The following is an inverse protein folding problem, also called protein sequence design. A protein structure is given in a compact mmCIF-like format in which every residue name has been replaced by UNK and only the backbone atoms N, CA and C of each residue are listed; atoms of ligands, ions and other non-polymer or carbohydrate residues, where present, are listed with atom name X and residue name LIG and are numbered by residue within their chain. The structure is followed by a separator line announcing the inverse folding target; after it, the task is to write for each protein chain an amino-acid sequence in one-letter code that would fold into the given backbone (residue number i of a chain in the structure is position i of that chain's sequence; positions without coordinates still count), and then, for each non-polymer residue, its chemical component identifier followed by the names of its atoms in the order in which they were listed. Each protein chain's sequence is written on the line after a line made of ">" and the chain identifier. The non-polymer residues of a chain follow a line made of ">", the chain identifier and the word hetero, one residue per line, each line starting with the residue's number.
data_IF_046754188315
#
_entry.id   IF_046754188315
#
_cell.length_a   1.000
_cell.length_b   1.000
_cell.length_c   1.000
_cell.angle_alpha   90.00
_cell.angle_beta   90.00
_cell.angle_gamma   90.00
#
_symmetry.space_group_name_H-M   'P 1'
#
loop_
_entity.id
_entity.type
_entity.pdbx_description
1 polymer ?
#
# COMPACT_ATOMS: atom_id res chain seq x y z
N UNK A 1 -33.49 0.76 -0.45
CA UNK A 1 -31.66 0.79 -1.06
C UNK A 1 -31.52 -0.52 -1.75
N UNK A 2 -31.45 -1.03 -2.81
CA UNK A 2 -30.75 -2.01 -3.83
C UNK A 2 -29.14 -1.64 -3.63
N UNK A 3 -28.62 -2.84 -2.62
CA UNK A 3 -27.47 -3.35 -2.48
C UNK A 3 -26.81 -3.35 -3.87
N UNK A 4 -26.16 -2.55 -4.56
CA UNK A 4 -25.56 -3.08 -6.19
C UNK A 4 -24.36 -3.67 -5.71
N UNK A 5 -24.25 -4.97 -6.23
CA UNK A 5 -23.59 -5.95 -5.91
C UNK A 5 -22.04 -5.17 -7.11
N UNK A 6 -20.87 -5.24 -6.17
CA UNK A 6 -19.99 -5.19 -7.14
C UNK A 6 -19.74 -6.03 -7.25
N UNK A 7 -19.63 -6.54 -8.87
CA UNK A 7 -19.30 -7.42 -9.43
C UNK A 7 -17.52 -7.94 -8.71
N UNK A 8 -17.79 -8.96 -8.97
CA UNK A 8 -15.56 -9.71 -9.05
C UNK A 8 -15.53 -9.43 -10.82
N UNK A 9 -14.69 -8.74 -10.72
CA UNK A 9 -14.36 -8.87 -12.39
C UNK A 9 -13.42 -10.69 -13.07
N UNK A 10 -14.15 -10.29 -13.83
CA UNK A 10 -14.02 -12.32 -14.34
C UNK A 10 -12.34 -12.89 -14.30
N UNK A 11 -11.68 -11.95 -14.42
CA UNK A 11 -9.87 -12.41 -14.20
C UNK A 11 -9.29 -12.59 -13.08
N UNK A 12 -10.64 -12.02 -11.73
CA UNK A 12 -10.31 -12.72 -10.48
C UNK A 12 -11.38 -13.81 -10.16
N UNK A 13 -12.46 -14.11 -10.77
CA UNK A 13 -13.78 -14.84 -10.25
C UNK A 13 -13.43 -16.48 -9.77
N UNK A 14 -12.15 -17.00 -10.46
CA UNK A 14 -11.38 -18.21 -10.38
C UNK A 14 -10.67 -18.49 -8.81
N UNK A 15 -9.69 -17.20 -9.54
CA UNK A 15 -9.38 -17.13 -7.44
C UNK A 15 -10.06 -17.47 -6.75
N UNK A 16 -11.11 -15.99 -6.51
CA UNK A 16 -11.94 -16.14 -5.48
C UNK A 16 -12.58 -17.17 -4.91
N UNK A 17 -13.11 -17.90 -6.05
CA UNK A 17 -13.70 -19.00 -5.92
C UNK A 17 -12.85 -20.10 -5.26
N UNK A 18 -11.64 -20.31 -5.48
CA UNK A 18 -10.72 -21.39 -5.19
C UNK A 18 -10.42 -21.11 -3.52
N UNK A 19 -10.22 -20.04 -3.29
CA UNK A 19 -10.15 -19.41 -1.97
C UNK A 19 -11.16 -19.27 -1.05
N UNK A 20 -12.56 -19.40 -1.74
CA UNK A 20 -14.02 -19.65 -0.97
C UNK A 20 -14.46 -20.94 -0.79
N UNK A 21 -13.51 -21.80 -1.42
CA UNK A 21 -14.03 -23.24 -1.29
C UNK A 21 -12.88 -23.53 -0.38
N UNK A 22 -11.17 -23.38 -0.56
CA UNK A 22 -10.38 -24.01 -0.21
C UNK A 22 -9.62 -23.30 1.25
N UNK A 23 -10.21 -22.14 1.49
CA UNK A 23 -9.14 -21.03 2.83
C UNK A 23 -9.50 -21.99 3.94
N UNK A 24 -10.84 -22.59 4.45
CA UNK A 24 -10.88 -23.68 5.44
C UNK A 24 -10.03 -24.58 5.99
N UNK A 25 -9.05 -25.10 4.53
CA UNK A 25 -8.30 -26.12 5.10
C UNK A 25 -6.89 -25.67 5.59
N UNK A 26 -6.61 -24.62 5.35
CA UNK A 26 -5.60 -23.58 6.26
C UNK A 26 -5.69 -24.12 7.77
N UNK A 27 -6.61 -24.35 8.22
CA UNK A 27 -6.77 -24.77 9.47
C UNK A 27 -6.21 -25.68 10.37
N UNK A 28 -5.92 -26.76 9.01
CA UNK A 28 -5.64 -28.08 9.47
C UNK A 28 -3.83 -28.37 8.88
N UNK A 29 -3.36 -27.15 8.83
CA UNK A 29 -1.98 -27.10 8.77
C UNK A 29 -1.32 -27.75 9.91
N UNK A 30 0.08 -28.58 9.29
CA UNK A 30 0.74 -29.18 10.25
C UNK A 30 2.24 -28.41 10.70
N UNK A 31 2.44 -27.34 10.21
CA UNK A 31 3.18 -26.38 10.08
C UNK A 31 2.75 -25.08 10.55
N UNK A 32 3.72 -23.96 11.47
CA UNK A 32 3.21 -23.10 11.76
C UNK A 32 4.14 -21.70 10.88
N UNK A 33 5.19 -22.60 10.26
CA UNK A 33 6.21 -21.60 9.49
C UNK A 33 5.96 -22.11 8.07
N UNK A 34 6.05 -21.28 6.88
CA UNK A 34 6.40 -21.57 5.67
C UNK A 34 7.21 -20.20 4.98
N UNK A 35 7.96 -20.69 3.66
CA UNK A 35 8.97 -19.63 3.33
C UNK A 35 7.63 -19.09 2.12
N UNK A 36 7.37 -17.96 3.00
CA UNK A 36 6.63 -17.21 2.07
C UNK A 36 6.98 -16.26 1.06
N UNK A 37 8.59 -15.80 1.79
CA UNK A 37 9.26 -14.58 0.60
C UNK A 37 9.62 -15.17 -0.65
N UNK A 38 10.07 -16.62 -0.36
CA UNK A 38 10.04 -17.55 -2.26
C UNK A 38 9.34 -17.49 -2.44
N UNK A 39 7.68 -17.89 -2.04
CA UNK A 39 6.76 -18.28 -2.54
C UNK A 39 6.42 -16.74 -3.47
N UNK A 40 6.57 -15.37 -2.77
CA UNK A 40 5.90 -14.15 -3.74
C UNK A 40 7.12 -14.17 -4.28
N UNK A 41 8.55 -14.05 -4.35
CA UNK A 41 9.47 -14.17 -5.56
C UNK A 41 9.14 -14.90 -6.72
N UNK A 42 8.75 -16.11 -6.57
CA UNK A 42 8.34 -16.98 -7.63
C UNK A 42 7.37 -16.57 -8.18
N UNK A 43 6.33 -16.24 -7.32
CA UNK A 43 4.94 -15.91 -7.93
C UNK A 43 5.26 -14.31 -8.91
N UNK A 44 6.22 -13.40 -8.53
CA UNK A 44 6.79 -12.19 -9.32
C UNK A 44 7.70 -12.80 -10.08
N UNK A 45 8.44 -13.66 -10.49
CA UNK A 45 8.69 -13.97 -11.44
C UNK A 45 8.47 -14.33 -12.54
N UNK A 46 6.99 -14.77 -12.64
CA UNK A 46 5.87 -14.95 -13.69
C UNK A 46 5.34 -13.78 -14.44
N UNK A 47 5.82 -12.36 -13.88
CA UNK A 47 5.50 -11.37 -14.09
C UNK A 47 6.13 -10.40 -15.59
N UNK A 48 5.60 -9.71 -16.04
CA UNK A 48 6.56 -9.05 -17.13
C UNK A 48 7.34 -7.67 -15.86
N UNK A 49 8.74 -7.01 -16.28
CA UNK A 49 9.03 -6.49 -15.94
C UNK A 49 8.40 -4.92 -16.23
N UNK A 50 8.06 -4.21 -15.74
CA UNK A 50 7.12 -3.01 -15.67
C UNK A 50 5.66 -3.40 -15.72
N UNK A 51 5.42 -4.48 -15.23
CA UNK A 51 3.60 -4.82 -15.13
C UNK A 51 2.69 -4.01 -14.14
N UNK A 52 2.70 -2.61 -13.97
CA UNK A 52 2.59 -1.86 -13.01
C UNK A 52 0.56 -2.40 -12.48
N UNK A 53 0.07 -2.26 -11.65
CA UNK A 53 -1.58 -2.63 -11.19
C UNK A 53 -1.18 -4.58 -10.96
N UNK A 54 -0.36 -5.10 -11.50
CA UNK A 54 -0.24 -6.40 -11.14
C UNK A 54 -0.40 -6.85 -9.48
N UNK A 55 -1.03 -7.72 -9.06
CA UNK A 55 -1.09 -8.39 -7.89
C UNK A 55 -1.45 -9.42 -7.18
N UNK A 56 -0.38 -9.66 -6.28
CA UNK A 56 -0.03 -10.97 -5.53
C UNK A 56 -0.35 -11.38 -4.40
N UNK A 57 -1.39 -11.91 -3.68
CA UNK A 57 -2.27 -12.62 -2.71
C UNK A 57 -1.71 -13.53 -2.03
N UNK A 58 -0.76 -13.44 -0.83
CA UNK A 58 -0.74 -14.57 0.26
C UNK A 58 -1.66 -14.88 0.61
N UNK A 59 -2.43 -16.08 0.89
CA UNK A 59 -3.28 -16.37 1.91
C UNK A 59 -2.35 -17.48 2.74
N UNK A 60 -2.36 -17.12 3.92
CA UNK A 60 -1.75 -18.23 5.20
C UNK A 60 -2.04 -17.57 6.45
N UNK A 61 -1.69 -19.27 6.90
CA UNK A 61 -1.79 -19.25 8.74
C UNK A 61 -0.57 -19.50 9.56
N UNK A 62 0.51 -19.16 8.86
CA UNK A 62 1.70 -19.71 9.22
C UNK A 62 2.85 -18.45 9.45
N UNK A 63 3.61 -18.21 9.99
CA UNK A 63 5.11 -17.37 10.02
C UNK A 63 6.06 -17.92 8.91
N UNK A 64 6.17 -16.49 8.15
CA UNK A 64 7.64 -17.02 7.07
C UNK A 64 9.08 -16.74 7.62
N UNK A 65 9.05 -17.74 7.36
CA UNK A 65 10.98 -18.43 8.01
C UNK A 65 11.78 -18.32 6.69
N UNK A 66 12.03 -17.93 5.88
CA UNK A 66 12.79 -17.37 5.01
C UNK A 66 13.00 -16.00 4.34
N UNK A 67 12.99 -15.27 5.70
CA UNK A 67 12.20 -14.07 5.22
C UNK A 67 14.40 -13.11 5.25
N UNK A 68 15.20 -13.81 6.08
CA UNK A 68 16.43 -13.37 6.17
C UNK A 68 17.51 -14.27 5.25
N UNK A 69 17.35 -14.18 4.21
CA UNK A 69 17.66 -15.22 2.86
C UNK A 69 17.02 -14.84 1.60
N UNK A 70 15.99 -13.86 1.96
CA UNK A 70 14.61 -14.04 0.78
C UNK A 70 14.36 -12.90 0.53
N UNK A 71 14.74 -11.74 1.63
CA UNK A 71 14.61 -10.36 1.51
C UNK A 71 14.46 -10.14 0.51
N UNK A 72 16.32 -9.50 0.15
CA UNK A 72 16.55 -9.12 -0.89
C UNK A 72 16.27 -8.93 -2.19
N UNK A 73 16.12 -10.21 -2.57
CA UNK A 73 16.04 -10.41 -4.16
C UNK A 73 14.48 -10.45 -3.99
N UNK A 74 13.47 -10.11 -3.22
CA UNK A 74 12.09 -9.85 -3.34
C UNK A 74 12.04 -8.70 -3.57
N UNK A 75 12.97 -7.57 -2.87
CA UNK A 75 12.88 -6.14 -2.64
C UNK A 75 13.31 -5.35 -4.38
N UNK A 76 14.00 -6.15 -4.96
CA UNK A 76 14.37 -6.04 -6.38
C UNK A 76 13.13 -6.88 -7.15
N UNK A 77 12.65 -7.68 -7.17
CA UNK A 77 12.16 -7.84 -8.01
C UNK A 77 10.47 -7.44 -7.81
N UNK A 78 9.84 -6.88 -6.79
CA UNK A 78 8.92 -5.98 -6.43
C UNK A 78 8.77 -4.82 -7.29
N UNK A 79 10.45 -4.09 -6.81
CA UNK A 79 10.73 -3.21 -7.64
C UNK A 79 10.25 -2.98 -9.36
N UNK A 80 10.84 -3.80 -9.84
CA UNK A 80 11.15 -4.15 -11.47
C UNK A 80 9.21 -4.36 -11.99
N UNK A 81 8.90 -5.51 -11.14
CA UNK A 81 8.03 -5.42 -11.57
C UNK A 81 6.47 -4.80 -11.35
N UNK A 82 6.53 -3.37 -10.30
CA UNK A 82 5.64 -3.16 -9.66
C UNK A 82 4.55 -3.34 -9.15
N UNK A 83 4.44 -4.25 -9.15
CA UNK A 83 3.22 -5.45 -8.44
C UNK A 83 3.07 -5.12 -6.70
N UNK A 84 1.86 -5.46 -6.75
CA UNK A 84 1.32 -4.66 -5.82
C UNK A 84 1.00 -5.88 -4.63
N UNK A 85 1.76 -6.92 -3.59
CA UNK A 85 1.64 -7.76 -2.69
C UNK A 85 0.42 -7.47 -1.44
N UNK A 86 -0.56 -8.09 -1.18
CA UNK A 86 -1.42 -8.53 -0.60
C UNK A 86 -1.80 -10.02 0.59
N UNK A 87 -1.75 -9.52 1.66
CA UNK A 87 -1.38 -10.69 2.64
C UNK A 87 -2.74 -10.36 3.48
N UNK A 88 -3.77 -12.44 3.65
CA UNK A 88 -4.59 -12.63 4.10
C UNK A 88 -4.13 -13.56 5.05
N UNK A 89 -3.94 -13.08 6.04
CA UNK A 89 -3.28 -13.74 7.97
C UNK A 89 -4.50 -14.49 8.33
N UNK A 90 -4.95 -15.86 8.35
CA UNK A 90 -5.68 -16.40 8.59
C UNK A 90 -5.81 -17.25 10.37
N UNK A 91 -6.51 -17.11 11.29
CA UNK A 91 -6.38 -17.81 12.31
C UNK A 91 -6.11 -19.19 12.12
N UNK A 92 -5.68 -19.94 12.83
CA UNK A 92 -5.51 -21.47 12.95
C UNK A 92 -5.27 -21.80 14.17
N UNK A 93 -6.42 -23.15 14.29
CA UNK A 93 -6.36 -23.75 15.79
C UNK A 93 -5.60 -24.45 16.54
N UNK A 94 -4.62 -24.75 15.24
CA UNK A 94 -3.41 -25.32 15.74
C UNK A 94 -1.90 -24.31 15.77
N UNK A 95 -2.07 -23.19 15.21
CA UNK A 95 -1.15 -22.12 15.32
C UNK A 95 -1.37 -20.61 15.54
N UNK A 96 -1.13 -20.22 16.89
CA UNK A 96 -0.94 -19.50 17.71
C UNK A 96 -0.08 -18.26 17.21
N UNK A 97 -0.56 -17.62 15.87
CA UNK A 97 0.49 -16.81 15.00
C UNK A 97 0.37 -15.38 16.15
N UNK A 98 1.63 -15.25 16.16
CA UNK A 98 2.65 -13.86 17.13
C UNK A 98 2.72 -12.92 16.31
N UNK A 99 1.67 -11.95 16.00
CA UNK A 99 1.68 -10.91 15.12
C UNK A 99 3.08 -9.57 15.04
N UNK A 100 3.52 -10.11 16.76
CA UNK A 100 5.01 -9.76 17.08
C UNK A 100 6.20 -10.44 15.98
N UNK A 101 6.04 -11.27 15.26
CA UNK A 101 6.77 -12.01 14.82
C UNK A 101 7.83 -11.56 13.92
N UNK A 102 9.33 -11.27 14.04
CA UNK A 102 9.77 -10.63 12.96
C UNK A 102 9.32 -10.86 11.88
N UNK A 103 9.72 -12.72 11.11
CA UNK A 103 9.22 -12.36 9.71
C UNK A 103 7.60 -12.35 9.67
N UNK A 104 6.86 -11.71 9.99
CA UNK A 104 5.27 -11.76 9.54
C UNK A 104 5.97 -9.88 10.01
N UNK A 105 5.96 -9.01 10.59
CA UNK A 105 6.14 -7.34 10.30
C UNK A 105 7.10 -7.50 9.55
N UNK A 106 8.13 -7.74 9.25
CA UNK A 106 8.83 -7.52 7.82
C UNK A 106 7.81 -7.99 6.70
N UNK A 107 7.52 -8.42 6.74
CA UNK A 107 6.19 -9.37 5.62
C UNK A 107 5.40 -8.09 5.58
N UNK A 108 5.52 -7.72 6.55
CA UNK A 108 3.81 -6.31 6.80
C UNK A 108 4.40 -5.22 5.92
N UNK A 109 5.29 -4.85 6.50
CA UNK A 109 5.79 -3.69 6.31
C UNK A 109 6.45 -3.62 4.91
N UNK A 110 7.12 -4.37 4.46
CA UNK A 110 7.24 -4.91 2.59
C UNK A 110 6.15 -4.40 1.89
N UNK A 111 4.57 -4.92 2.62
CA UNK A 111 3.77 -4.90 1.72
C UNK A 111 3.08 -3.67 1.66
N UNK A 112 3.03 -3.11 3.27
CA UNK A 112 2.16 -1.67 2.97
C UNK A 112 3.18 -0.50 2.55
N UNK A 113 4.45 -0.86 2.43
CA UNK A 113 4.95 0.31 2.30
C UNK A 113 5.28 0.20 0.51
N UNK A 114 4.80 -1.09 -0.24
CA UNK A 114 4.48 -0.78 -1.54
C UNK A 114 3.45 -0.87 -1.72
N UNK A 115 2.33 0.20 -1.34
CA UNK A 115 0.84 -0.12 -1.55
C UNK A 115 -0.07 -1.40 -1.70
N UNK A 116 1.18 -2.08 -1.14
CA UNK A 116 0.18 -3.21 -0.63
C UNK A 116 -0.79 -3.23 0.60
N UNK A 117 -1.51 -4.20 1.26
CA UNK A 117 -2.13 -4.13 2.68
C UNK A 117 -2.01 -5.68 3.20
N UNK A 118 -2.08 -5.80 4.54
CA UNK A 118 -2.69 -7.30 5.18
C UNK A 118 -3.81 -7.24 6.07
N UNK A 119 -4.34 -8.24 6.37
CA UNK A 119 -5.30 -8.55 6.61
C UNK A 119 -5.36 -9.84 7.53
N UNK A 120 -6.57 -9.73 8.79
CA UNK A 120 -6.24 -10.94 9.77
C UNK A 120 -7.52 -11.33 9.73
N UNK A 121 -8.08 -12.40 8.47
CA UNK A 121 -9.47 -12.80 8.28
C UNK A 121 -9.93 -14.02 8.53
N UNK A 122 -11.00 -14.72 9.04
CA UNK A 122 -11.27 -15.39 9.19
C UNK A 122 -11.15 -16.58 7.97
N UNK A 123 -10.23 -17.55 8.36
CA UNK A 123 -10.45 -18.54 7.33
C UNK A 123 -11.56 -18.95 6.67
N UNK A 124 -12.99 -19.64 6.89
CA UNK A 124 -13.76 -19.17 6.36
C UNK A 124 -14.19 -17.89 5.48
N UNK A 125 -14.38 -16.95 6.05
CA UNK A 125 -14.49 -15.66 5.16
C UNK A 125 -13.30 -14.80 4.37
N UNK A 126 -12.28 -15.59 3.91
CA UNK A 126 -11.21 -14.99 3.16
C UNK A 126 -12.06 -15.00 1.57
N UNK A 127 -12.84 -16.33 0.83
CA UNK A 127 -13.19 -15.91 -0.38
C UNK A 127 -14.05 -14.87 -0.31
N UNK A 128 -15.23 -14.67 0.94
CA UNK A 128 -16.08 -13.06 0.93
C UNK A 128 -15.35 -12.02 0.72
N UNK A 129 -13.93 -11.62 1.70
CA UNK A 129 -13.49 -10.37 2.05
C UNK A 129 -12.62 -10.13 0.36
N UNK A 130 -12.18 -11.23 0.02
CA UNK A 130 -11.77 -11.03 -1.15
C UNK A 130 -12.81 -10.67 -2.35
N UNK A 131 -13.90 -11.04 -2.68
CA UNK A 131 -15.20 -10.63 -3.08
C UNK A 131 -15.31 -9.44 -3.21
N UNK A 132 -15.60 -8.50 -1.79
CA UNK A 132 -15.74 -7.32 -1.44
C UNK A 132 -14.39 -6.16 -1.90
N UNK A 133 -13.27 -6.98 -1.77
CA UNK A 133 -12.11 -5.93 -1.43
C UNK A 133 -11.69 -5.62 -3.18
N UNK A 134 -11.55 -7.09 -3.59
CA UNK A 134 -11.18 -6.77 -5.12
C UNK A 134 -11.41 -5.91 -6.57
N UNK A 135 -12.78 -5.68 -5.95
CA UNK A 135 -13.47 -4.39 -7.08
C UNK A 135 -13.04 -2.95 -6.73
N UNK A 136 -12.97 -2.79 -4.82
CA UNK A 136 -12.41 -1.66 -4.97
C UNK A 136 -10.90 -1.36 -5.37
N UNK A 137 -10.06 -2.63 -5.52
CA UNK A 137 -8.70 -2.17 -5.93
C UNK A 137 -8.76 -1.38 -7.55
N UNK A 138 -9.80 -3.09 -8.30
CA UNK A 138 -10.05 -2.59 -9.58
C UNK A 138 -10.50 -1.62 -10.26
N UNK A 139 -11.19 -1.10 -9.06
CA UNK A 139 -12.17 0.84 -9.71
C UNK A 139 -11.66 1.70 -9.07
N UNK A 140 -10.31 1.54 -8.47
CA UNK A 140 -9.60 2.83 -7.39
C UNK A 140 -7.92 2.75 -7.55
N UNK A 141 -7.67 4.02 -7.45
CA UNK A 141 -5.62 3.98 -7.51
C UNK A 141 -5.72 4.27 -5.40
N UNK A 142 -4.28 4.09 -5.27
CA UNK A 142 -4.22 4.09 -4.02
C UNK A 142 -4.08 5.55 -3.91
N UNK A 143 -4.70 6.40 -2.50
CA UNK A 143 -4.35 7.82 -2.53
C UNK A 143 -3.51 8.19 -0.86
N UNK A 144 -3.90 7.11 0.06
CA UNK A 144 -3.22 7.57 1.22
C UNK A 144 -2.84 5.88 1.74
N UNK A 145 -1.87 5.16 2.28
CA UNK A 145 -1.34 4.24 3.26
C UNK A 145 -0.47 4.70 4.04
N UNK A 146 -1.04 5.26 5.30
CA UNK A 146 -0.19 5.81 6.03
C UNK A 146 -0.30 4.83 7.12
N UNK A 147 0.45 4.58 8.18
CA UNK A 147 0.68 4.59 9.14
C UNK A 147 0.39 5.63 10.36
N UNK A 148 -0.85 5.25 11.06
CA UNK A 148 -0.51 6.33 12.42
C UNK A 148 0.07 5.92 13.58
N UNK A 149 0.84 6.29 13.96
CA UNK A 149 1.78 6.08 15.08
C UNK A 149 1.64 7.22 16.52
N UNK A 150 0.61 7.83 16.78
CA UNK A 150 0.13 8.77 17.43
C UNK A 150 0.27 8.25 18.84
N UNK A 151 0.70 8.29 19.79
CA UNK A 151 0.77 8.48 21.02
C UNK A 151 -1.10 9.31 21.57
N UNK A 152 -0.81 10.11 20.67
CA UNK A 152 -2.41 10.80 21.14
C UNK A 152 -3.75 10.06 20.21
N UNK A 153 -4.82 9.84 21.04
CA UNK A 153 -5.78 8.83 20.52
C UNK A 153 -6.16 9.39 18.82
N UNK A 154 -6.13 10.72 18.78
CA UNK A 154 -6.47 10.91 17.49
C UNK A 154 -5.45 11.39 16.35
N UNK A 155 -5.72 10.74 15.08
CA UNK A 155 -4.75 10.98 13.96
C UNK A 155 -5.30 11.73 12.48
N UNK A 156 -4.97 12.83 12.41
CA UNK A 156 -5.94 13.64 11.26
C UNK A 156 -5.38 13.34 10.09
N UNK A 157 -5.41 12.66 8.94
CA UNK A 157 -4.70 12.55 7.52
C UNK A 157 -5.53 13.55 6.56
N UNK A 158 -4.76 14.47 6.34
CA UNK A 158 -5.54 15.42 4.79
C UNK A 158 -5.50 14.58 3.52
N UNK A 159 -6.23 14.68 3.07
CA UNK A 159 -7.18 13.67 1.82
C UNK A 159 -7.49 14.83 0.76
N UNK A 160 -6.77 15.05 0.10
CA UNK A 160 -7.01 15.46 -1.58
C UNK A 160 -7.79 15.22 -2.83
N UNK A 161 -8.73 14.92 -2.79
CA UNK A 161 -9.70 13.98 -4.02
C UNK A 161 -9.35 14.86 -5.47
N UNK A 162 -8.53 16.31 -5.37
CA UNK A 162 -8.44 16.57 -6.76
C UNK A 162 -9.85 16.85 -7.71
N UNK A 163 -10.08 16.76 -8.83
CA UNK A 163 -11.10 16.98 -9.61
C UNK A 163 -12.10 15.95 -10.46
N UNK A 164 -10.97 15.09 -10.26
CA UNK A 164 -11.24 13.43 -10.86
C UNK A 164 -11.85 12.44 -9.54
N UNK A 165 -11.86 12.75 -8.51
CA UNK A 165 -12.48 11.24 -8.10
C UNK A 165 -13.50 11.74 -6.99
N UNK A 166 -14.82 10.85 -7.63
CA UNK A 166 -15.79 11.11 -7.20
C UNK A 166 -15.93 10.00 -5.78
N UNK A 167 -15.33 9.04 -5.97
CA UNK A 167 -15.27 7.96 -4.75
C UNK A 167 -14.27 7.44 -3.98
N UNK A 168 -14.49 7.39 -2.82
CA UNK A 168 -13.16 6.59 -1.51
C UNK A 168 -13.81 5.54 -1.35
N UNK A 169 -12.44 4.33 -0.93
CA UNK A 169 -12.99 3.01 -0.26
C UNK A 169 -11.73 3.23 0.61
N UNK A 170 -12.19 3.06 1.66
CA UNK A 170 -11.31 3.13 2.98
C UNK A 170 -11.53 2.22 3.28
N UNK A 171 -10.38 1.50 3.97
CA UNK A 171 -10.35 -0.16 4.58
C UNK A 171 -9.37 0.29 5.81
N UNK A 172 -10.38 -0.34 6.76
CA UNK A 172 -9.58 -0.27 8.40
C UNK A 172 -9.39 -1.78 8.99
N UNK A 173 -8.41 -1.90 9.97
CA UNK A 173 -9.01 -2.84 11.11
C UNK A 173 -8.93 -1.97 12.23
N UNK A 174 -10.89 -3.02 12.83
CA UNK A 174 -11.61 -2.15 13.34
C UNK A 174 -10.90 -2.57 15.15
N UNK A 175 -10.07 -3.26 14.88
CA UNK A 175 -9.35 -3.63 16.43
C UNK A 175 -9.22 -2.56 16.77
N UNK A 176 -8.20 -1.97 16.28
CA UNK A 176 -7.20 -0.97 17.21
C UNK A 176 -7.78 0.80 16.84
N UNK A 177 -9.04 0.81 15.41
CA UNK A 177 -9.64 2.14 15.74
C UNK A 177 -10.92 2.26 15.17
N UNK A 178 -11.05 3.20 15.22
CA UNK A 178 -12.55 4.07 14.00
C UNK A 178 -11.65 4.75 13.24
N UNK A 179 -12.50 4.79 12.34
CA UNK A 179 -12.00 5.65 10.83
C UNK A 179 -12.96 6.27 10.36
N UNK A 180 -13.21 7.76 10.60
CA UNK A 180 -14.44 8.30 9.81
C UNK A 180 -13.64 9.60 9.17
N UNK A 181 -14.48 9.93 7.88
CA UNK A 181 -13.72 10.53 6.72
C UNK A 181 -14.91 12.20 6.88
N UNK A 182 -13.92 13.32 7.46
CA UNK A 182 -14.51 15.00 7.45
C UNK A 182 -14.47 15.83 6.07
N UNK A 183 -15.62 16.53 6.18
CA UNK A 183 -15.29 17.47 5.13
C UNK A 183 -14.87 18.62 5.41
N UNK A 184 -14.94 19.59 4.81
CA UNK A 184 -13.72 21.10 4.93
C UNK A 184 -14.72 21.53 5.38
N UNK A 185 -16.08 21.70 6.49
CA UNK A 185 -16.81 22.61 7.54
C UNK A 185 -16.99 21.60 8.51
N UNK A 186 -15.87 20.14 9.03
CA UNK A 186 -15.59 19.35 9.89
C UNK A 186 -17.11 18.54 9.82
N UNK A 187 -18.10 18.23 9.09
CA UNK A 187 -18.80 17.04 9.28
C UNK A 187 -18.67 16.45 8.63
N UNK A 188 -19.20 15.07 9.28
CA UNK A 188 -18.95 13.73 8.66
C UNK A 188 -19.47 13.15 7.47
N UNK A 189 -18.74 12.77 6.70
CA UNK A 189 -18.89 12.42 5.16
C UNK A 189 -19.50 10.89 5.69
N UNK A 190 -21.12 10.72 4.56
CA UNK A 190 -21.73 9.96 4.79
C UNK A 190 -20.94 8.69 4.09
N UNK A 191 -21.15 7.01 4.53
CA UNK A 191 -20.50 6.24 4.18
C UNK A 191 -21.20 4.96 4.21
N UNK A 192 -20.96 3.90 2.98
CA UNK A 192 -21.54 2.82 2.82
C UNK A 192 -20.76 1.69 3.27
N UNK A 193 -20.95 0.60 3.79
CA UNK A 193 -20.73 -0.15 4.32
C UNK A 193 -20.62 -1.59 3.20
N UNK A 194 -19.35 -1.24 2.39
CA UNK A 194 -18.75 -3.05 1.72
C UNK A 194 -19.00 -3.97 1.88
N UNK A 195 -18.03 -4.44 3.58
CA UNK A 195 -17.80 -5.17 4.20
C UNK A 195 -17.41 -4.83 5.66
N UNK A 196 -17.36 -5.95 6.69
CA UNK A 196 -17.40 -6.04 7.60
C UNK A 196 -17.83 -7.19 8.71
N UNK A 197 -16.25 -7.69 8.94
CA UNK A 197 -16.54 -8.84 9.66
C UNK A 197 -15.70 -8.85 11.35
N UNK A 198 -16.27 -7.54 11.63
CA UNK A 198 -16.27 -7.20 12.75
C UNK A 198 -14.41 -6.83 13.33
N UNK A 199 -13.63 -7.12 12.35
CA UNK A 199 -12.08 -7.02 12.32
C UNK A 199 -11.82 -6.07 11.20
N UNK A 200 -11.83 -6.46 10.00
CA UNK A 200 -11.62 -5.87 8.73
C UNK A 200 -13.25 -4.99 8.45
N UNK A 201 -12.67 -3.74 7.98
CA UNK A 201 -14.05 -3.01 7.47
C UNK A 201 -13.30 -2.18 5.66
N UNK A 202 -14.29 -2.44 5.43
CA UNK A 202 -14.59 -1.48 3.91
C UNK A 202 -15.46 -0.98 3.87
N UNK A 203 -15.78 0.65 3.45
CA UNK A 203 -16.87 1.45 4.07
C UNK A 203 -16.33 1.99 1.88
N UNK A 204 -17.44 2.72 1.58
CA UNK A 204 -17.20 3.78 0.52
C UNK A 204 -17.88 4.92 1.14
N UNK A 205 -17.48 5.93 0.07
CA UNK A 205 -17.70 7.46 0.51
C UNK A 205 -17.79 8.11 -0.59
N UNK A 206 -18.80 9.15 -1.31
CA UNK A 206 -18.89 9.50 -1.97
C UNK A 206 -18.43 10.66 -1.69
N UNK A 207 -17.56 11.74 -2.89
CA UNK A 207 -17.08 12.59 -2.32
C UNK A 207 -16.95 13.71 -3.49
N UNK A 208 -17.38 14.95 -3.18
CA UNK A 208 -18.02 16.24 -3.83
C UNK A 208 -17.20 17.33 -3.56
N UNK A 209 -16.56 17.19 -2.55
CA UNK A 209 -15.59 18.45 -2.33
C UNK A 209 -14.22 18.08 -2.79
N UNK A 210 -13.40 19.38 -2.74
CA UNK A 210 -11.53 18.23 -3.40
C UNK A 210 -11.08 18.39 -2.04
N UNK A 211 -11.52 18.22 -0.98
CA UNK A 211 -10.49 18.09 0.47
C UNK A 211 -11.23 17.52 1.35
N UNK A 212 -10.49 16.64 2.37
CA UNK A 212 -11.36 16.14 3.44
C UNK A 212 -10.03 15.69 4.13
N UNK A 213 -10.82 14.84 5.66
CA UNK A 213 -9.92 14.73 6.62
C UNK A 213 -9.77 13.55 7.13
N UNK A 214 -9.02 12.52 6.84
CA UNK A 214 -9.39 10.96 7.47
C UNK A 214 -9.13 11.17 8.46
N UNK A 215 -9.76 10.83 9.84
CA UNK A 215 -9.49 10.93 11.39
C UNK A 215 -9.37 9.71 11.79
N UNK A 216 -8.68 9.34 12.37
CA UNK A 216 -7.68 7.84 12.64
C UNK A 216 -8.29 7.87 14.29
N UNK A 217 -9.09 7.41 15.13
CA UNK A 217 -9.35 7.32 16.14
C UNK A 217 -8.69 5.66 17.06
N UNK A 218 -7.60 5.74 17.23
CA UNK A 218 -6.52 4.36 17.66
C UNK A 218 -5.49 5.36 18.81
N UNK A 219 -5.29 3.91 20.09
CA UNK A 219 -4.33 4.41 20.97
C UNK A 219 -3.48 3.49 20.60
N UNK A 220 -3.06 2.92 19.62
CA UNK A 220 -1.80 2.15 19.47
C UNK A 220 -1.82 2.07 17.64
N UNK A 221 -0.26 1.92 16.88
CA UNK A 221 -0.10 1.78 15.87
C UNK A 221 -1.17 1.68 14.84
N UNK A 222 -1.82 2.30 14.38
CA UNK A 222 -2.72 1.80 13.30
C UNK A 222 -2.40 1.91 11.61
N UNK A 223 -3.19 1.44 10.61
CA UNK A 223 -2.87 1.11 9.49
C UNK A 223 -3.81 1.48 9.20
N UNK A 224 -4.44 2.27 8.14
CA UNK A 224 -5.39 2.69 7.57
C UNK A 224 -4.97 3.27 5.41
N UNK A 225 -5.84 2.63 5.14
CA UNK A 225 -5.76 2.39 3.35
C UNK A 225 -6.86 3.34 2.78
N UNK A 226 -6.42 4.40 2.31
CA UNK A 226 -7.49 5.03 1.06
C UNK A 226 -7.63 4.38 -0.20
N UNK A 227 -8.48 3.93 -1.31
CA UNK A 227 -8.27 4.29 -2.62
C UNK A 227 -9.43 5.29 -2.99
N UNK A 228 -9.25 5.91 -4.03
CA UNK A 228 -10.41 6.25 -4.81
C UNK A 228 -10.52 6.01 -6.16
N UNK A 229 -11.51 6.64 -6.81
CA UNK A 229 -11.90 6.38 -8.69
C UNK A 229 -10.98 7.52 -9.80
N UNK A 230 -9.78 7.79 -8.82
CA UNK A 230 -8.98 8.63 -9.54
C UNK A 230 -8.34 7.58 -10.78
N UNK A 231 -7.97 8.03 -11.96
CA UNK A 231 -7.07 7.81 -12.99
C UNK A 231 -5.96 7.79 -12.73
N UNK A 232 -5.19 8.69 -11.27
CA UNK A 232 -3.68 8.87 -11.40
C UNK A 232 -3.53 8.06 -10.36
N UNK A 233 -2.75 6.65 -10.83
CA UNK A 233 -1.79 6.35 -9.65
C UNK A 233 -0.58 6.69 -9.41
N UNK A 234 0.38 6.52 -8.33
CA UNK A 234 1.62 6.78 -8.38
C UNK A 234 2.38 5.66 -7.54
N UNK A 235 3.45 5.02 -8.30
CA UNK A 235 4.08 4.01 -7.47
C UNK A 235 5.43 4.42 -7.67
N UNK A 236 6.17 3.78 -6.21
CA UNK A 236 7.80 4.42 -5.88
C UNK A 236 8.43 3.07 -6.19
N UNK A 237 9.88 3.80 -6.56
CA UNK A 237 10.68 2.66 -6.38
C UNK A 237 12.28 3.56 -5.97
N UNK A 238 13.60 2.85 -5.70
CA UNK A 238 14.24 3.38 -5.39
C UNK A 238 15.77 2.98 -6.05
N UNK A 239 16.53 4.18 -6.16
CA UNK A 239 17.96 3.87 -6.62
C UNK A 239 18.95 4.08 -5.76
N UNK A 240 19.95 3.09 -5.22
CA UNK A 240 21.20 3.70 -4.71
C UNK A 240 22.15 4.05 -5.51
N UNK A 241 22.49 5.22 -4.96
CA UNK A 241 23.22 6.37 -5.36
C UNK A 241 24.85 6.31 -5.10
N UNK A 242 25.51 5.03 -4.99
CA UNK A 242 26.96 4.27 -4.74
C UNK A 242 27.74 4.95 -5.68
N UNK A 243 28.54 5.83 -5.06
CA UNK A 243 29.32 6.66 -5.85
C UNK A 243 29.01 8.56 -6.19
N UNK A 244 27.75 8.66 -5.96
CA UNK A 244 27.04 9.78 -5.84
C UNK A 244 26.95 10.57 -7.09
N UNK A 245 26.91 9.24 -8.25
CA UNK A 245 26.84 9.43 -9.35
C UNK A 245 24.70 9.15 -9.48
N UNK A 246 24.04 9.74 -10.25
CA UNK A 246 22.78 8.88 -10.32
C UNK A 246 22.88 8.57 -11.50
N UNK A 247 22.92 6.97 -11.90
CA UNK A 247 22.94 6.32 -13.29
C UNK A 247 21.53 6.06 -13.60
N UNK A 248 21.26 6.86 -14.40
CA UNK A 248 19.66 6.43 -15.03
C UNK A 248 19.39 5.00 -15.38
N UNK A 249 20.26 4.22 -15.89
CA UNK A 249 20.53 2.88 -16.21
C UNK A 249 20.75 1.76 -15.56
N UNK A 250 20.87 1.86 -14.24
CA UNK A 250 20.99 1.34 -13.11
C UNK A 250 20.50 -0.30 -13.04
N UNK A 251 20.18 -1.38 -12.83
CA UNK A 251 20.26 -2.70 -12.49
C UNK A 251 19.64 -2.45 -10.99
N UNK A 252 19.85 -1.45 -10.61
CA UNK A 252 20.36 -1.40 -9.04
C UNK A 252 18.84 -0.87 -8.34
N UNK A 253 17.98 -0.86 -8.68
CA UNK A 253 16.29 -0.63 -8.20
C UNK A 253 15.68 -1.54 -7.35
N UNK A 254 15.35 -0.89 -6.18
CA UNK A 254 14.89 -1.71 -4.70
C UNK A 254 13.42 -1.19 -4.64
N UNK A 255 12.67 -1.95 -3.99
CA UNK A 255 11.38 -1.73 -3.45
C UNK A 255 11.55 -0.74 -2.19
N UNK A 256 12.22 -1.01 -1.33
CA UNK A 256 12.43 0.12 -0.10
C UNK A 256 13.98 0.89 -0.39
N UNK A 257 14.61 2.09 -0.14
CA UNK A 257 15.51 2.59 0.42
C UNK A 257 16.52 1.79 1.24
N UNK A 258 18.02 1.96 0.92
CA UNK A 258 18.76 1.64 2.37
C UNK A 258 19.36 2.76 3.36
N UNK A 259 19.35 2.03 4.32
CA UNK A 259 19.43 3.18 5.73
C UNK A 259 21.03 3.56 4.87
N UNK A 260 21.20 4.73 5.82
CA UNK A 260 22.45 5.40 5.30
C UNK A 260 23.06 5.62 3.87
N UNK A 261 22.42 5.22 3.29
CA UNK A 261 23.00 5.63 1.76
C UNK A 261 21.97 6.74 0.81
N UNK A 262 22.45 7.23 0.07
CA UNK A 262 21.99 8.15 -0.86
C UNK A 262 21.28 7.52 -1.80
N UNK A 263 19.96 7.29 -1.79
CA UNK A 263 18.74 6.94 -2.49
C UNK A 263 17.93 8.33 -3.12
N UNK A 264 17.77 7.73 -4.55
CA UNK A 264 16.91 8.57 -5.16
C UNK A 264 15.34 8.04 -5.41
N UNK A 265 14.42 8.42 -5.25
CA UNK A 265 13.40 7.97 -5.58
C UNK A 265 12.75 8.26 -6.96
N UNK A 266 12.03 7.10 -7.55
CA UNK A 266 11.81 7.14 -8.63
C UNK A 266 10.33 6.97 -8.87
N UNK A 267 9.73 7.73 -8.77
CA UNK A 267 8.27 7.87 -9.13
C UNK A 267 7.52 7.76 -10.52
N UNK A 268 6.67 6.40 -10.85
CA UNK A 268 6.08 6.22 -11.70
C UNK A 268 4.43 6.59 -11.43
N UNK A 269 3.99 7.74 -12.73
CA UNK A 269 2.63 7.71 -13.02
C UNK A 269 1.59 6.54 -14.21
N UNK A 270 0.79 6.30 -13.61
CA UNK A 270 -0.39 4.99 -14.08
C UNK A 270 -1.60 5.70 -14.25
N UNK A 271 -2.02 5.47 -15.53
CA UNK A 271 -3.01 5.69 -15.92
C UNK A 271 -3.73 7.09 -16.66
N UNK A 272 -2.64 8.48 -16.36
CA UNK A 272 -2.81 9.54 -16.80
C UNK A 272 -1.19 9.95 -17.03
N UNK A 273 -0.35 8.71 -18.06
CA UNK A 273 1.15 9.51 -17.77
C UNK A 273 1.00 10.76 -18.58
N UNK A 274 1.16 10.90 -19.25
CA UNK A 274 0.81 12.48 -20.29
C UNK A 274 0.42 13.55 -19.76
N UNK A 275 -0.60 13.51 -19.06
CA UNK A 275 -1.10 14.58 -18.73
C UNK A 275 -1.17 15.21 -16.98
N UNK A 276 -0.35 14.47 -16.52
CA UNK A 276 0.20 13.79 -14.84
C UNK A 276 1.71 14.78 -14.80
N UNK A 277 1.71 16.12 -13.56
CA UNK A 277 2.99 16.31 -13.19
C UNK A 277 3.11 16.27 -12.01
N UNK A 278 4.23 15.43 -11.81
CA UNK A 278 4.57 15.50 -10.39
C UNK A 278 5.61 16.59 -10.63
N UNK A 279 5.52 17.44 -8.90
CA UNK A 279 6.20 18.35 -8.76
C UNK A 279 7.35 18.49 -7.40
N UNK A 280 6.74 17.78 -6.67
CA UNK A 280 7.40 17.60 -5.30
C UNK A 280 7.39 16.31 -4.16
N UNK A 281 8.05 15.95 -3.34
CA UNK A 281 7.69 14.95 -2.50
C UNK A 281 8.59 15.37 -0.85
N UNK A 282 7.61 14.93 -0.17
CA UNK A 282 8.24 15.35 1.04
C UNK A 282 8.16 14.14 1.70
N UNK A 283 9.43 13.60 2.50
CA UNK A 283 9.64 13.00 3.58
C UNK A 283 9.41 13.43 5.01
N UNK A 284 8.44 12.57 5.77
CA UNK A 284 8.20 13.56 7.17
C UNK A 284 8.83 12.56 8.02
N UNK A 285 9.58 12.30 9.10
CA UNK A 285 10.20 11.70 10.12
C UNK A 285 9.34 11.51 11.11
N UNK A 286 8.52 10.80 11.21
CA UNK A 286 7.88 10.44 12.21
C UNK A 286 8.57 10.17 14.10
N UNK A 287 9.52 10.44 14.10
CA UNK A 287 10.47 10.07 15.44
C UNK A 287 11.04 11.70 15.88
N UNK A 288 11.48 12.67 14.92
CA UNK A 288 11.57 13.99 15.03
C UNK A 288 10.94 15.05 14.65
N UNK A 289 9.79 14.26 13.82
CA UNK A 289 9.04 15.46 13.26
C UNK A 289 9.64 16.48 12.20
N UNK A 290 10.62 16.00 11.51
CA UNK A 290 11.00 16.71 10.53
C UNK A 290 10.60 16.67 9.00
N UNK A 291 10.21 17.32 8.59
CA UNK A 291 10.24 17.42 7.28
C UNK A 291 11.56 18.13 5.89
N UNK A 292 11.31 17.34 5.13
CA UNK A 292 12.49 17.19 4.32
C UNK A 292 11.62 17.25 2.60
N UNK A 293 11.91 18.64 1.70
CA UNK A 293 10.78 18.51 0.46
C UNK A 293 12.02 18.56 -0.71
N UNK A 294 11.71 17.67 -1.45
CA UNK A 294 12.60 17.73 -3.08
C UNK A 294 11.68 18.00 -4.21
N UNK A 295 12.40 18.84 -4.86
CA UNK A 295 11.60 18.72 -6.19
C UNK A 295 12.17 17.25 -6.70
N UNK A 296 10.83 17.10 -7.92
CA UNK A 296 10.78 16.27 -8.90
C UNK A 296 11.07 16.48 -10.07
N UNK A 297 11.81 15.91 -10.68
CA UNK A 297 12.47 15.82 -12.14
C UNK A 297 12.10 14.55 -13.32
N UNK A 298 11.73 15.20 -14.61
CA UNK A 298 11.24 14.06 -15.76
C UNK A 298 12.70 13.87 -16.19
N UNK A 299 12.91 12.55 -16.51
CA UNK A 299 14.01 11.93 -17.08
C UNK A 299 14.06 12.82 -18.55
N UNK A 300 15.14 13.04 -19.33
CA UNK A 300 14.98 13.14 -20.55
C UNK A 300 14.36 12.15 -21.96
N UNK A 301 13.35 12.83 -22.15
CA UNK A 301 12.39 11.93 -23.12
C UNK A 301 11.54 10.63 -22.62
N UNK A 302 11.51 11.09 -20.82
CA UNK A 302 10.40 10.21 -21.28
C UNK A 302 9.47 11.08 -19.90
N UNK A 303 7.97 11.32 -19.94
CA UNK A 303 6.89 12.06 -19.38
C UNK A 303 6.75 11.62 -17.99
N UNK A 304 6.63 10.29 -17.33
CA UNK A 304 5.65 8.91 -16.64
C UNK A 304 6.78 9.28 -15.67
N UNK A 305 8.28 9.08 -15.73
CA UNK A 305 9.31 8.42 -14.51
C UNK A 305 9.39 10.30 -13.95
N UNK A 306 9.40 10.06 -12.50
CA UNK A 306 10.37 11.71 -11.65
C UNK A 306 10.94 10.90 -11.03
N UNK A 307 12.19 11.81 -11.02
CA UNK A 307 13.47 11.06 -10.02
C UNK A 307 13.28 12.30 -8.67
N UNK A 308 13.65 12.16 -7.74
CA UNK A 308 13.87 13.24 -6.42
C UNK A 308 15.40 13.62 -6.60
N UNK A 309 15.93 14.42 -6.14
CA UNK A 309 17.69 14.77 -5.22
C UNK A 309 17.83 13.58 -4.48
N UNK A 310 19.13 13.61 -4.48
CA UNK A 310 19.31 12.13 -3.03
C UNK A 310 18.84 12.39 -2.09
N UNK A 311 18.46 11.57 -1.56
CA UNK A 311 17.44 11.22 -0.21
C UNK A 311 18.53 10.28 0.93
N UNK A 312 18.01 10.34 2.35
CA UNK A 312 18.79 9.38 3.19
C UNK A 312 17.58 9.20 3.93
N UNK A 313 17.82 7.84 4.15
CA UNK A 313 16.58 7.13 5.61
C UNK A 313 17.76 7.76 6.70
N UNK A 314 16.56 8.45 7.59
CA UNK A 314 17.02 9.00 8.77
C UNK A 314 16.66 7.93 9.91
N UNK A 315 15.29 7.40 9.41
CA UNK A 315 14.53 6.75 10.46
C UNK A 315 13.69 5.81 10.02
N UNK A 316 13.57 4.16 10.01
CA UNK A 316 12.67 3.14 9.81
C UNK A 316 11.31 3.73 9.54
N UNK A 317 10.89 4.89 10.08
CA UNK A 317 9.50 4.99 9.79
C UNK A 317 9.00 6.66 9.34
N UNK A 318 9.05 6.80 7.99
CA UNK A 318 9.30 8.20 7.40
C UNK A 318 7.45 7.84 6.44
N UNK A 319 7.10 8.88 6.58
CA UNK A 319 6.03 9.13 5.24
C UNK A 319 6.33 9.98 4.44
N UNK A 320 6.17 9.50 3.25
CA UNK A 320 6.20 10.09 1.83
C UNK A 320 4.92 10.56 1.19
N UNK A 321 4.65 12.11 1.60
CA UNK A 321 3.77 12.85 0.57
C UNK A 321 4.19 13.33 -0.74
N UNK A 322 3.78 12.80 -2.23
CA UNK A 322 3.97 13.13 -3.35
C UNK A 322 2.89 13.96 -3.65
N UNK A 323 3.36 15.44 -3.95
CA UNK A 323 2.88 16.53 -4.53
C UNK A 323 2.57 16.02 -6.09
N UNK A 324 1.46 16.47 -7.01
CA UNK A 324 1.15 16.64 -8.64
C UNK A 324 0.01 17.54 -8.59
N UNK A 325 0.38 17.55 -9.89
CA UNK A 325 -0.94 18.34 -10.65
C UNK A 325 -1.83 17.29 -11.68
N UNK A 326 -3.16 17.33 -11.91
CA UNK A 326 -4.17 16.38 -12.92
C UNK A 326 -3.67 17.33 -14.05
N UNK A 327 -4.49 16.60 -15.33
CA UNK A 327 -4.83 16.92 -17.02
C UNK A 327 -5.61 18.10 -16.38
N UNK A 328 -5.94 18.88 -15.25
CA UNK A 328 -7.08 20.12 -15.26
C UNK A 328 -6.23 21.33 -14.51
N UNK A 329 -5.10 20.74 -14.08
CA UNK A 329 -4.15 21.42 -12.99
C UNK A 329 -4.50 22.08 -11.65
N UNK A 330 -5.63 20.59 -11.32
CA UNK A 330 -5.44 20.73 -10.35
C UNK A 330 -4.80 19.83 -8.95
N UNK A 331 -4.15 20.44 -7.92
CA UNK A 331 -3.51 19.84 -6.93
C UNK A 331 -4.28 18.43 -6.75
N UNK A 332 -3.24 17.48 -6.41
CA UNK A 332 -3.71 16.19 -5.85
C UNK A 332 -1.94 15.79 -4.90
N UNK A 333 -2.55 15.31 -4.06
CA UNK A 333 -1.55 14.49 -2.94
C UNK A 333 -1.45 12.58 -2.87
N UNK A 334 -0.44 12.42 -2.30
CA UNK A 334 -0.57 10.59 -2.32
C UNK A 334 0.55 10.49 -1.08
N UNK A 335 -0.51 9.88 -0.43
CA UNK A 335 0.47 9.23 0.88
C UNK A 335 1.04 7.92 0.91
N UNK A 336 2.43 7.54 1.14
CA UNK A 336 2.80 6.58 0.68
C UNK A 336 3.41 6.19 2.24
N UNK A 337 3.42 5.25 3.32
CA UNK A 337 4.63 4.44 4.21
C UNK A 337 5.86 4.44 3.72
N UNK A 338 7.25 4.65 4.15
CA UNK A 338 8.31 4.82 3.85
C UNK A 338 8.99 3.50 4.95
N UNK A 339 9.38 2.77 4.72
CA UNK A 339 10.71 1.53 5.60
C UNK A 339 11.73 1.42 4.92
N UNK A 340 12.67 2.25 5.58
CA UNK A 340 14.02 1.75 5.46
C UNK A 340 14.68 0.22 5.65
N UNK A 341 15.42 0.13 4.87
CA UNK A 341 16.28 -1.39 5.43
C UNK A 341 18.12 -1.38 5.21
N UNK A 342 18.04 -1.79 6.07
CA UNK A 342 19.71 -2.34 6.40
C UNK A 342 20.57 -2.99 5.17
N UNK A 343 21.62 -2.66 4.57
CA UNK A 343 21.88 -3.18 3.51
C UNK A 343 22.75 -5.04 3.65
N UNK A 344 22.70 -5.17 4.92
CA UNK A 344 22.99 -6.47 5.82
C UNK A 344 23.04 -7.83 4.71
#
# INVERSE_FOLDING_TARGET
>A
MRKRSTTIPEEFQEMVEHFARHSNKLTNQTGCEAPMFGGVLNALSDLEDGAPESMVWIVSSSAPNDYKIRKKPLLRRIAVTRAKVYHILTNSTKCKMNLYNEGVNLLRELIVSGGGNQFIVKSKDVGKFMASYIPTLRSSKLISSVPCNNTSTICDVPLTTGGAISKLYITNDNQYGKVDLYDTKGERAPSDEIYNDGRNEITAVEVHETNYVLRINSSVRHHVQVHGTSPIGVTSAFLVNRFGRINLSDDNITHIPYTEENNTVVFHVIGNETDTLLKSVTLHDSQNGNDTTFDLFTRENCTFEYFSGPITCGSNNQVMTVFGLDSEGKPFHRYGGLMCCDLV
#
